data_IF_188296408010
#
_entry.id   IF_188296408010
#
_cell.length_a   1.000
_cell.length_b   1.000
_cell.length_c   1.000
_cell.angle_alpha   90.00
_cell.angle_beta   90.00
_cell.angle_gamma   90.00
#
_symmetry.space_group_name_H-M   'P 1'
#
loop_
_entity.id
_entity.type
_entity.pdbx_description
1 polymer ?
#
# COMPACT_ATOMS: atom_id res chain seq x y z
N UNK A 1 13.77 -44.20 -27.42
CA UNK A 1 13.81 -43.22 -28.01
C UNK A 1 12.92 -42.14 -27.28
N UNK A 2 11.56 -42.41 -27.11
CA UNK A 2 10.07 -41.80 -26.78
C UNK A 2 9.96 -41.18 -25.50
N UNK A 3 10.85 -41.73 -24.53
CA UNK A 3 10.49 -41.33 -23.31
C UNK A 3 11.30 -40.07 -22.71
N UNK A 4 12.51 -39.86 -23.27
CA UNK A 4 13.47 -38.88 -22.96
C UNK A 4 12.83 -37.37 -24.02
N UNK A 5 12.37 -37.62 -24.81
CA UNK A 5 11.95 -36.32 -25.05
C UNK A 5 10.37 -35.80 -24.79
N UNK A 6 9.61 -37.43 -24.00
CA UNK A 6 8.32 -36.16 -22.93
C UNK A 6 8.92 -35.74 -22.11
N UNK A 7 10.02 -36.27 -21.24
CA UNK A 7 10.65 -35.35 -20.00
C UNK A 7 11.19 -34.38 -20.03
N UNK A 8 11.41 -33.89 -21.30
CA UNK A 8 12.54 -32.90 -21.75
C UNK A 8 11.53 -31.53 -22.12
N UNK A 9 10.47 -32.05 -23.01
CA UNK A 9 8.95 -31.20 -23.00
C UNK A 9 8.30 -30.94 -21.71
N UNK A 10 8.03 -32.04 -20.83
CA UNK A 10 7.55 -31.51 -19.45
C UNK A 10 8.05 -31.00 -19.04
N UNK A 11 9.48 -30.78 -18.89
CA UNK A 11 10.03 -30.04 -17.60
C UNK A 11 10.16 -28.58 -18.77
N UNK A 12 10.32 -28.58 -19.78
CA UNK A 12 10.47 -27.56 -20.22
C UNK A 12 9.33 -26.43 -20.00
N UNK A 13 7.88 -27.09 -20.35
CA UNK A 13 6.36 -26.54 -19.79
C UNK A 13 6.39 -26.00 -18.43
N UNK A 14 7.17 -27.14 -17.16
CA UNK A 14 7.11 -26.53 -16.01
C UNK A 14 7.96 -25.40 -15.76
N UNK A 15 9.19 -25.47 -16.45
CA UNK A 15 9.75 -24.12 -16.33
C UNK A 15 9.50 -22.98 -16.95
N UNK A 16 8.67 -23.28 -18.40
CA UNK A 16 7.80 -21.92 -18.88
C UNK A 16 6.18 -21.51 -17.56
N UNK A 17 6.00 -22.42 -17.29
CA UNK A 17 4.61 -22.23 -16.43
C UNK A 17 5.49 -21.86 -14.69
N UNK A 18 6.76 -22.21 -14.25
CA UNK A 18 7.31 -21.88 -13.33
C UNK A 18 7.82 -19.87 -13.34
N UNK A 19 8.23 -20.35 -14.89
CA UNK A 19 8.85 -18.75 -15.33
C UNK A 19 7.68 -17.92 -14.88
N UNK A 20 6.58 -18.00 -15.86
CA UNK A 20 5.53 -17.47 -15.55
C UNK A 20 4.78 -16.75 -14.26
N UNK A 21 5.16 -17.82 -13.21
CA UNK A 21 4.63 -17.34 -11.87
C UNK A 21 5.43 -16.45 -11.41
N UNK A 22 6.67 -16.43 -11.87
CA UNK A 22 7.71 -15.16 -11.52
C UNK A 22 7.61 -13.79 -11.95
N UNK A 23 7.48 -13.88 -13.10
CA UNK A 23 7.73 -13.23 -13.85
C UNK A 23 6.19 -12.11 -14.26
N UNK A 24 4.89 -12.84 -14.13
CA UNK A 24 3.82 -12.31 -14.11
C UNK A 24 3.73 -10.88 -13.36
N UNK A 25 3.97 -10.73 -12.48
CA UNK A 25 3.60 -9.35 -11.07
C UNK A 25 4.10 -8.04 -11.71
N UNK A 26 5.14 -8.12 -12.11
CA UNK A 26 5.86 -7.47 -12.90
C UNK A 26 5.29 -6.24 -14.24
N UNK A 27 4.64 -7.55 -15.09
CA UNK A 27 4.07 -6.98 -16.36
C UNK A 27 2.32 -7.04 -16.31
N UNK A 28 2.13 -6.37 -15.33
CA UNK A 28 0.29 -5.97 -15.62
C UNK A 28 0.56 -4.73 -16.19
N UNK A 29 -0.71 -4.96 -17.27
CA UNK A 29 -0.66 -3.59 -17.79
C UNK A 29 -1.19 -2.88 -17.12
N UNK A 30 -1.15 -1.67 -17.00
CA UNK A 30 -2.13 -0.06 -16.72
C UNK A 30 -2.91 -0.03 -17.68
N UNK A 31 -4.34 -0.14 -17.16
CA UNK A 31 -5.25 0.00 -18.29
C UNK A 31 -5.67 1.37 -18.26
N UNK A 32 -6.05 2.44 -17.27
CA UNK A 32 -5.64 3.10 -17.20
C UNK A 32 -5.28 4.23 -16.34
N UNK A 33 -4.59 5.40 -16.98
CA UNK A 33 -3.21 6.59 -15.94
C UNK A 33 -4.18 8.07 -16.10
N UNK A 34 -4.40 8.41 -14.59
CA UNK A 34 -5.11 9.33 -14.46
C UNK A 34 -4.25 10.44 -13.03
N UNK A 35 -4.29 11.70 -13.05
CA UNK A 35 -4.00 12.31 -12.28
C UNK A 35 -4.50 12.06 -10.76
N UNK A 36 -3.92 11.99 -9.65
CA UNK A 36 -4.63 12.02 -8.57
C UNK A 36 -3.83 12.61 -7.45
N UNK A 37 -4.63 12.82 -6.26
CA UNK A 37 -4.33 13.08 -4.94
C UNK A 37 -4.40 12.11 -3.70
N UNK A 38 -3.46 11.63 -3.34
CA UNK A 38 -3.59 10.57 -1.96
C UNK A 38 -4.00 11.56 -0.74
N UNK A 39 -5.13 11.69 -0.24
CA UNK A 39 -5.95 12.41 0.41
C UNK A 39 -5.64 11.66 1.94
N UNK A 40 -5.75 10.41 2.18
CA UNK A 40 -6.15 9.63 3.10
C UNK A 40 -5.16 8.37 3.08
N UNK A 41 -4.81 7.73 4.62
CA UNK A 41 -4.47 6.68 4.62
C UNK A 41 -4.78 5.77 5.38
N UNK A 42 -5.00 4.80 5.28
CA UNK A 42 -5.80 3.27 5.84
C UNK A 42 -4.73 2.51 6.42
N UNK A 43 -4.66 2.80 8.20
CA UNK A 43 -3.53 2.24 9.01
C UNK A 43 -3.80 1.06 9.34
N UNK A 44 -3.77 -0.49 9.13
CA UNK A 44 -3.57 -1.51 10.22
C UNK A 44 -2.21 -1.51 10.69
N UNK A 45 -2.67 -2.44 12.08
CA UNK A 45 -1.53 -2.52 13.54
C UNK A 45 -1.51 -3.59 13.07
N UNK A 46 -0.35 -4.67 13.23
CA UNK A 46 -0.15 -6.11 13.24
C UNK A 46 -0.83 -6.93 14.40
N UNK A 47 -0.79 -5.86 15.49
CA UNK A 47 -1.54 -7.08 16.60
C UNK A 47 -1.95 -5.50 17.83
N UNK A 48 -2.90 -5.75 18.97
CA UNK A 48 -3.55 -5.10 19.46
C UNK A 48 -2.30 -3.91 19.79
N UNK A 49 -2.71 -3.17 19.41
CA UNK A 49 -2.12 -1.97 19.77
C UNK A 49 -2.07 -1.59 21.05
N UNK A 50 -0.34 -1.40 21.87
CA UNK A 50 -0.32 -1.35 23.52
C UNK A 50 0.02 -0.39 23.70
N UNK A 51 -0.52 0.69 24.19
CA UNK A 51 -0.62 2.10 24.71
C UNK A 51 0.87 2.18 24.55
N UNK A 52 1.68 1.56 25.35
CA UNK A 52 3.17 1.31 26.02
C UNK A 52 4.12 0.88 25.40
N UNK A 53 4.07 -0.11 24.26
CA UNK A 53 5.20 -0.42 23.23
C UNK A 53 4.56 -1.59 22.02
N UNK A 54 5.07 -1.45 20.79
CA UNK A 54 4.85 -1.79 19.54
C UNK A 54 3.41 -1.21 18.98
N UNK A 55 3.45 0.11 18.25
CA UNK A 55 2.47 0.57 17.77
C UNK A 55 2.82 0.79 16.22
N UNK A 56 3.72 -0.27 15.88
CA UNK A 56 3.97 -0.20 14.58
C UNK A 56 2.97 -0.94 13.81
N UNK A 57 2.35 0.19 12.98
CA UNK A 57 1.44 -0.49 11.60
C UNK A 57 2.10 -1.44 10.92
N UNK A 58 1.05 -2.23 10.67
CA UNK A 58 1.37 -3.81 9.58
C UNK A 58 1.40 -2.95 8.15
N UNK A 59 0.33 -2.48 7.82
CA UNK A 59 0.03 -1.72 6.60
C UNK A 59 -0.21 -0.65 6.36
N UNK A 60 -0.29 0.09 5.65
CA UNK A 60 -1.19 1.69 5.10
C UNK A 60 -1.42 1.50 4.08
N UNK A 61 -2.71 1.56 3.70
CA UNK A 61 -3.47 1.67 2.26
C UNK A 61 -3.68 3.21 2.41
N UNK A 62 -3.14 3.85 0.92
CA UNK A 62 -3.25 5.18 0.74
C UNK A 62 -4.86 5.26 -0.17
N UNK A 63 -5.68 6.11 0.40
CA UNK A 63 -7.07 6.74 -0.03
C UNK A 63 -6.12 7.40 -1.35
N UNK A 64 -6.80 7.36 -2.59
CA UNK A 64 -6.64 8.69 -3.90
C UNK A 64 -7.40 8.67 -4.16
N UNK A 65 -7.81 10.02 -4.56
CA UNK A 65 -8.89 10.69 -5.09
C UNK A 65 -8.74 11.11 -6.53
N UNK A 66 -9.16 11.14 -7.55
CA UNK A 66 -8.88 11.65 -8.90
C UNK A 66 -9.15 13.32 -8.92
N UNK A 67 -8.66 13.54 -9.17
CA UNK A 67 -8.98 15.39 -9.65
C UNK A 67 -9.79 16.06 -10.30
N UNK A 68 -9.84 15.11 -11.63
CA UNK A 68 -11.19 15.63 -12.30
C UNK A 68 -12.67 15.81 -11.91
N UNK A 69 -12.52 15.14 -10.43
CA UNK A 69 -14.22 15.25 -9.64
C UNK A 69 -14.34 14.07 -9.21
N UNK A 70 -13.44 12.72 -9.74
CA UNK A 70 -14.13 11.31 -9.43
C UNK A 70 -13.67 11.11 -8.03
N UNK A 71 -14.30 9.59 -7.15
CA UNK A 71 -15.01 9.29 -5.90
C UNK A 71 -13.43 8.73 -5.28
N UNK A 72 -12.97 9.19 -3.99
CA UNK A 72 -11.94 8.33 -3.43
C UNK A 72 -12.01 7.00 -3.79
N UNK A 73 -10.61 6.34 -3.71
CA UNK A 73 -10.39 4.93 -4.11
C UNK A 73 -9.34 4.45 -3.27
N UNK A 74 -9.60 3.31 -2.65
CA UNK A 74 -8.00 3.05 -1.63
C UNK A 74 -7.29 2.25 -2.90
N UNK A 75 -5.80 2.29 -2.78
CA UNK A 75 -5.09 1.29 -3.24
C UNK A 75 -4.77 0.41 -2.60
N UNK A 76 -4.26 -0.95 -3.18
CA UNK A 76 -4.41 -1.97 -2.44
C UNK A 76 -3.42 -2.53 -1.43
N UNK A 77 -3.63 -3.01 0.00
CA UNK A 77 -2.65 -3.05 1.39
C UNK A 77 -1.17 -3.14 0.68
N UNK A 78 -0.78 -1.79 0.95
CA UNK A 78 0.70 -1.58 0.89
C UNK A 78 1.74 -1.41 2.25
N UNK A 79 2.83 -1.88 2.22
CA UNK A 79 3.99 -1.69 3.09
C UNK A 79 4.31 -0.27 3.39
N UNK A 80 4.08 0.10 4.68
CA UNK A 80 4.06 1.50 5.00
C UNK A 80 5.24 2.43 4.55
N UNK A 81 6.39 1.58 3.94
CA UNK A 81 7.53 2.13 3.06
C UNK A 81 7.56 2.37 1.50
N UNK A 82 6.63 2.14 1.11
CA UNK A 82 6.05 2.24 -0.12
C UNK A 82 5.05 3.03 -0.69
N UNK A 83 4.72 4.05 0.75
CA UNK A 83 4.11 5.41 0.84
C UNK A 83 5.44 6.51 0.35
N UNK A 84 4.84 7.80 -0.19
CA UNK A 84 5.90 9.20 -0.53
C UNK A 84 6.48 9.33 0.88
N UNK A 85 7.36 9.73 1.01
CA UNK A 85 8.20 10.08 1.76
C UNK A 85 7.52 11.47 2.57
N UNK A 86 6.54 12.12 1.83
CA UNK A 86 6.03 13.17 2.50
C UNK A 86 4.79 13.06 3.27
N UNK A 87 3.62 11.98 2.99
CA UNK A 87 3.16 11.11 3.21
C UNK A 87 3.66 10.70 4.73
N UNK A 88 4.43 10.04 4.76
CA UNK A 88 5.22 9.07 5.69
C UNK A 88 5.33 10.20 6.85
N UNK A 89 6.07 11.58 6.36
CA UNK A 89 6.01 12.68 7.35
C UNK A 89 5.18 13.13 7.54
N UNK A 90 3.74 13.14 7.11
CA UNK A 90 2.54 13.74 7.65
C UNK A 90 2.02 12.73 8.11
N UNK A 91 1.81 11.55 8.48
CA UNK A 91 1.32 10.38 9.00
C UNK A 91 2.05 10.22 10.42
N UNK A 92 3.16 10.36 10.16
CA UNK A 92 4.36 9.78 11.54
C UNK A 92 4.85 11.30 12.42
N UNK A 93 5.10 12.36 11.67
CA UNK A 93 5.32 13.43 11.90
C UNK A 93 7.10 13.36 11.92
N UNK A 94 7.72 12.56 11.40
CA UNK A 94 8.93 12.38 11.02
C UNK A 94 8.86 11.85 9.83
N UNK A 95 10.00 12.41 8.92
CA UNK A 95 10.90 10.87 8.29
C UNK A 95 11.63 10.13 8.48
N UNK A 96 11.96 10.16 9.53
CA UNK A 96 12.10 8.53 10.11
C UNK A 96 11.67 7.87 10.91
N UNK A 97 11.26 6.76 10.23
CA UNK A 97 10.56 5.26 10.39
C UNK A 97 11.32 4.99 11.50
N UNK A 98 11.23 5.83 12.87
CA UNK A 98 11.88 5.21 13.77
C UNK A 98 11.54 3.69 13.95
N UNK A 99 12.34 2.56 13.57
CA UNK A 99 11.26 1.46 13.49
C UNK A 99 11.52 0.30 14.89
N UNK A 100 11.49 1.05 15.60
CA UNK A 100 11.47 0.76 17.29
C UNK A 100 10.00 1.04 17.62
N UNK A 101 9.17 2.55 17.75
CA UNK A 101 8.39 2.61 17.72
C UNK A 101 7.76 4.33 17.05
N UNK A 102 6.73 3.72 15.66
CA UNK A 102 6.48 4.75 14.70
C UNK A 102 5.24 5.53 15.22
N UNK A 103 4.99 6.71 15.76
CA UNK A 103 4.15 7.06 16.42
C UNK A 103 3.33 7.75 15.39
N UNK A 104 1.88 7.92 15.28
CA UNK A 104 1.02 8.57 14.07
C UNK A 104 1.29 9.99 14.71
N UNK A 105 1.32 11.06 14.16
CA UNK A 105 0.94 12.43 14.13
C UNK A 105 -0.48 12.61 14.37
N UNK A 106 -1.14 12.40 15.51
CA UNK A 106 -2.52 12.64 15.70
C UNK A 106 -2.27 13.41 17.00
N UNK A 107 -3.59 14.09 16.36
CA UNK A 107 -3.49 15.72 17.53
C UNK A 107 -4.53 14.64 19.00
N UNK A 108 -3.56 15.06 19.94
CA UNK A 108 -4.24 15.07 21.36
C UNK A 108 -4.42 12.86 21.51
N UNK A 109 -4.12 13.00 23.23
CA UNK A 109 -4.57 11.72 23.55
C UNK A 109 -5.65 10.83 23.47
N UNK A 110 -6.37 11.33 22.97
CA UNK A 110 -8.14 10.91 23.09
C UNK A 110 -7.94 10.00 21.68
N UNK A 111 -7.82 11.16 20.69
CA UNK A 111 -7.84 10.32 19.24
C UNK A 111 -6.87 9.53 19.08
N UNK A 112 -5.54 9.72 19.53
CA UNK A 112 -4.91 8.74 19.29
C UNK A 112 -5.34 7.48 19.94
N UNK A 113 -5.97 7.29 21.34
CA UNK A 113 -6.43 6.34 21.47
C UNK A 113 -8.02 5.62 21.09
N UNK A 114 -8.63 6.71 20.07
CA UNK A 114 -10.00 6.26 18.84
C UNK A 114 -9.33 5.37 17.87
N UNK A 115 -7.96 6.48 17.40
CA UNK A 115 -7.38 5.62 16.12
C UNK A 115 -6.46 3.76 16.58
N UNK A 116 -5.96 4.10 17.72
CA UNK A 116 -5.71 2.74 18.04
C UNK A 116 -6.72 1.76 18.31
N UNK A 117 -8.09 1.95 18.77
CA UNK A 117 -9.15 1.02 18.76
C UNK A 117 -9.75 1.00 17.32
N UNK A 118 -10.06 2.55 16.76
CA UNK A 118 -10.45 1.66 15.32
C UNK A 118 -9.97 0.57 14.46
N UNK A 119 -8.43 1.06 14.53
CA UNK A 119 -7.32 0.05 13.91
C UNK A 119 -7.31 -1.52 14.70
N UNK A 120 -7.99 -1.40 15.26
CA UNK A 120 -8.12 -3.22 15.78
C UNK A 120 -9.93 -3.71 15.35
N UNK A 121 -10.30 -2.99 14.58
CA UNK A 121 -11.30 -3.20 14.48
C UNK A 121 -11.87 -3.22 12.68
N UNK A 122 -10.50 -2.94 12.02
CA UNK A 122 -10.07 -2.90 11.11
C UNK A 122 -9.21 -2.38 9.85
N UNK A 123 -8.84 -1.13 10.75
CA UNK A 123 -8.42 0.05 9.92
C UNK A 123 -8.47 1.65 10.80
N UNK A 124 -7.63 2.65 10.63
CA UNK A 124 -7.85 3.53 11.18
C UNK A 124 -7.33 4.49 10.11
N UNK A 125 -8.74 5.52 9.44
CA UNK A 125 -8.51 6.62 8.29
C UNK A 125 -7.77 7.45 8.95
N UNK A 126 -6.77 7.69 8.46
CA UNK A 126 -6.21 9.30 8.47
C UNK A 126 -5.30 10.18 7.64
N UNK A 127 -6.62 11.18 7.66
CA UNK A 127 -6.56 11.97 6.90
C UNK A 127 -5.64 13.34 6.65
N UNK A 128 -4.80 13.26 5.42
CA UNK A 128 -4.09 13.86 5.38
C UNK A 128 -4.06 15.08 5.39
N UNK A 129 -3.31 16.51 6.21
CA UNK A 129 -3.44 17.74 6.29
C UNK A 129 -3.60 18.38 5.17
N UNK A 130 -2.18 17.82 4.09
CA UNK A 130 -2.10 18.49 2.81
C UNK A 130 -2.18 17.50 1.78
N UNK A 131 -2.64 17.20 1.11
CA UNK A 131 -3.10 15.94 -0.13
C UNK A 131 -1.95 15.63 -0.80
N UNK A 132 -1.43 14.84 -1.36
CA UNK A 132 0.15 14.45 -2.02
C UNK A 132 -0.15 14.33 -3.43
N UNK A 133 -0.30 15.18 -4.44
CA UNK A 133 0.18 14.62 -6.14
C UNK A 133 0.21 13.63 -6.26
N UNK A 134 -0.18 12.85 -7.06
CA UNK A 134 0.27 11.44 -7.88
C UNK A 134 -0.05 11.65 -9.16
N UNK A 135 0.77 10.54 -10.15
CA UNK A 135 0.21 9.95 -11.43
C UNK A 135 -0.47 8.50 -10.20
N UNK A 136 -1.49 8.01 -11.14
CA UNK A 136 -2.29 7.15 -11.14
C UNK A 136 -2.38 6.03 -12.33
N UNK A 137 -1.69 4.87 -11.79
CA UNK A 137 -1.37 3.59 -12.83
C UNK A 137 -3.02 2.54 -12.24
N UNK A 138 -4.34 2.45 -13.09
CA UNK A 138 -4.93 1.55 -12.81
C UNK A 138 -4.66 0.18 -13.37
N UNK A 139 -4.90 -0.86 -12.85
CA UNK A 139 -4.65 -2.27 -13.33
C UNK A 139 -6.02 -2.82 -13.70
N UNK A 140 -5.91 -3.95 -14.77
CA UNK A 140 -7.30 -4.93 -15.23
C UNK A 140 -8.15 -5.20 -13.99
N UNK A 141 -7.22 -5.54 -12.74
CA UNK A 141 -8.19 -5.59 -11.87
C UNK A 141 -8.23 -4.82 -11.01
N UNK A 142 -8.40 -3.39 -11.11
CA UNK A 142 -8.48 -2.45 -9.88
C UNK A 142 -8.00 -2.24 -9.11
N UNK A 143 -6.76 -3.10 -9.53
CA UNK A 143 -5.66 -2.21 -8.39
C UNK A 143 -4.76 -1.22 -9.01
N UNK A 144 -4.50 0.22 -7.72
CA UNK A 144 -3.61 1.26 -7.99
C UNK A 144 -2.40 1.01 -7.78
N UNK A 145 -1.78 1.80 -9.13
CA UNK A 145 -0.12 1.73 -8.53
C UNK A 145 -0.06 3.59 -9.17
N UNK A 146 0.58 4.23 -7.87
CA UNK A 146 0.91 5.39 -8.11
C UNK A 146 2.38 5.66 -8.05
N UNK A 147 3.12 7.01 -8.68
CA UNK A 147 4.31 7.59 -8.70
C UNK A 147 4.03 9.38 -8.00
N UNK A 148 4.96 9.66 -7.73
CA UNK A 148 5.11 11.38 -7.68
C UNK A 148 4.80 11.64 -9.02
N UNK A 149 3.86 12.52 -9.16
CA UNK A 149 3.78 13.51 -9.96
C UNK A 149 4.80 14.76 -10.27
N UNK A 150 5.20 14.75 -10.97
CA UNK A 150 6.59 15.40 -11.50
C UNK A 150 6.53 17.06 -11.25
#
# INVERSE_FOLDING_TARGET
MGMIVFIGIVALAALLALGRRFLLPVLRPAVRTWDGEIVAVIVHYARNPRLRGDDSPLSAAPVIRERAGGGERMADNRVVDALPSVVLRQLFGSTIYDTLNPRLNLPTGELRRQAVQAAKSGGFRFDLPEPVRVAVEETADGDLRWRKAR
#
